data_IF_048173711999
#
_entry.id   IF_048173711999
#
_cell.length_a   1.000
_cell.length_b   1.000
_cell.length_c   1.000
_cell.angle_alpha   90.00
_cell.angle_beta   90.00
_cell.angle_gamma   90.00
#
_symmetry.space_group_name_H-M   'P 1'
#
loop_
_entity.id
_entity.type
_entity.pdbx_description
1 polymer ?
#
# COMPACT_ATOMS: atom_id res chain seq x y z
N UNK A 1 -10.13 -6.08 -11.67
CA UNK A 1 -9.89 -5.21 -10.76
C UNK A 1 -10.26 -5.87 -9.45
N UNK A 2 -9.73 -5.70 -8.61
CA UNK A 2 -10.01 -6.48 -6.99
C UNK A 2 -10.31 -5.82 -5.94
N UNK A 3 -11.13 -4.74 -6.27
CA UNK A 3 -11.18 -3.78 -5.32
C UNK A 3 -11.94 -4.34 -3.62
N UNK A 4 -12.82 -4.90 -4.42
CA UNK A 4 -13.95 -5.26 -2.90
C UNK A 4 -12.89 -6.26 -1.99
N UNK A 5 -12.31 -7.52 -2.67
CA UNK A 5 -11.74 -8.21 -1.99
C UNK A 5 -10.35 -7.24 -1.20
N UNK A 6 -9.25 -6.65 -1.69
CA UNK A 6 -8.75 -5.78 -1.50
C UNK A 6 -9.22 -4.55 -0.14
N UNK A 7 -10.44 -4.34 -0.37
CA UNK A 7 -11.39 -4.08 0.80
C UNK A 7 -11.44 -4.77 2.71
N UNK A 8 -11.12 -6.04 2.08
CA UNK A 8 -11.73 -6.90 2.53
C UNK A 8 -10.34 -7.49 3.69
N UNK A 9 -9.31 -7.53 2.56
CA UNK A 9 -7.91 -7.38 3.25
C UNK A 9 -7.48 -6.33 4.22
N UNK A 10 -7.73 -4.63 3.88
CA UNK A 10 -7.64 -3.98 4.39
C UNK A 10 -8.16 -3.75 5.73
N UNK A 11 -9.62 -4.19 5.76
CA UNK A 11 -10.05 -4.47 7.15
C UNK A 11 -10.00 -5.58 8.03
N UNK A 12 -9.08 -6.67 7.63
CA UNK A 12 -8.76 -7.52 8.18
C UNK A 12 -7.43 -7.18 9.05
N UNK A 13 -6.39 -6.31 8.61
CA UNK A 13 -5.28 -5.87 8.92
C UNK A 13 -5.32 -4.47 9.62
N UNK A 14 -6.99 -3.91 9.60
CA UNK A 14 -6.82 -2.40 10.25
C UNK A 14 -6.61 -1.40 9.54
N UNK A 15 -6.25 -1.34 8.20
CA UNK A 15 -5.57 -0.81 7.32
C UNK A 15 -6.85 0.63 7.33
N UNK A 16 -6.23 1.75 7.47
CA UNK A 16 -7.00 2.84 7.34
C UNK A 16 -7.61 3.45 5.58
N UNK A 17 -6.74 3.17 5.14
CA UNK A 17 -6.46 3.76 3.85
C UNK A 17 -5.80 2.86 2.56
N UNK A 18 -6.21 2.74 2.11
CA UNK A 18 -5.20 2.27 0.55
C UNK A 18 -5.27 2.89 -0.48
N UNK A 19 -4.50 2.96 -1.64
CA UNK A 19 -4.09 3.33 -2.73
C UNK A 19 -3.91 2.57 -3.81
N UNK A 20 -4.71 1.93 -4.77
CA UNK A 20 -4.46 1.16 -5.84
C UNK A 20 -3.86 2.21 -6.90
N UNK A 21 -2.83 1.96 -7.46
CA UNK A 21 -2.28 2.50 -8.42
C UNK A 21 -1.95 1.89 -9.59
N UNK A 22 -2.48 1.84 -11.25
CA UNK A 22 -2.70 1.13 -12.08
C UNK A 22 -1.24 2.33 -13.39
N UNK A 23 0.11 1.75 -13.43
CA UNK A 23 0.81 2.87 -14.06
C UNK A 23 0.60 2.80 -15.56
N UNK A 24 0.33 2.11 -16.39
CA UNK A 24 0.36 1.88 -17.62
C UNK A 24 -1.36 3.06 -17.93
N UNK A 25 -2.34 3.26 -17.14
CA UNK A 25 -3.17 3.59 -17.98
C UNK A 25 -3.42 5.68 -16.64
N UNK A 26 -2.42 5.30 -15.97
CA UNK A 26 -2.22 6.37 -14.65
C UNK A 26 -3.74 6.69 -13.97
N UNK A 27 -3.98 5.44 -13.92
CA UNK A 27 -5.29 5.62 -12.85
C UNK A 27 -5.26 5.34 -11.31
N UNK A 28 -5.78 5.65 -10.77
CA UNK A 28 -5.53 5.37 -8.80
C UNK A 28 -7.32 5.55 -8.65
N UNK A 29 -7.34 4.34 -7.43
CA UNK A 29 -8.09 3.83 -6.94
C UNK A 29 -7.70 3.97 -5.32
N UNK A 30 -9.24 4.61 -4.59
CA UNK A 30 -8.97 4.42 -3.14
C UNK A 30 -9.78 3.82 -2.41
N UNK A 31 -9.48 3.23 -1.73
CA UNK A 31 -10.18 2.22 -0.72
C UNK A 31 -10.07 2.71 0.80
N UNK A 32 -10.96 2.78 1.64
CA UNK A 32 -11.26 3.54 2.94
C UNK A 32 -11.24 5.16 3.44
N UNK A 33 -10.55 5.64 4.18
CA UNK A 33 -11.06 6.83 4.93
C UNK A 33 -9.65 7.66 5.34
N UNK A 34 -9.32 8.87 4.39
CA UNK A 34 -7.94 9.54 4.14
C UNK A 34 -8.10 10.61 5.75
N UNK A 35 -9.07 10.61 5.96
CA UNK A 35 -9.03 11.76 7.02
C UNK A 35 -8.95 10.65 8.60
N UNK A 36 -9.08 9.39 8.56
CA UNK A 36 -8.51 8.65 9.72
C UNK A 36 -7.33 8.76 9.91
N UNK A 37 -6.07 8.91 8.74
CA UNK A 37 -4.91 8.99 9.34
C UNK A 37 -4.73 10.55 10.22
N UNK A 38 -3.63 10.62 11.00
CA UNK A 38 -3.82 11.10 11.42
C UNK A 38 -2.89 12.40 11.42
N UNK A 39 -1.83 12.23 10.19
CA UNK A 39 -1.00 13.00 9.08
C UNK A 39 -0.82 12.19 7.98
N UNK A 40 -1.31 13.42 7.06
CA UNK A 40 -0.98 12.97 5.53
C UNK A 40 0.05 13.19 4.98
N UNK A 41 1.30 13.39 5.54
CA UNK A 41 2.82 14.09 4.70
C UNK A 41 3.25 13.00 3.88
N UNK A 42 3.52 11.61 4.53
CA UNK A 42 3.46 10.25 3.22
C UNK A 42 2.82 10.30 2.42
N UNK A 43 1.54 10.54 2.02
CA UNK A 43 0.84 10.62 1.07
C UNK A 43 0.97 11.58 0.06
N UNK A 44 1.58 12.82 0.69
CA UNK A 44 1.90 14.23 -0.47
C UNK A 44 3.30 13.52 -0.50
N UNK A 45 3.77 13.39 0.14
CA UNK A 45 5.41 13.03 -0.53
C UNK A 45 5.52 11.98 -1.46
N UNK A 46 4.37 11.35 -1.63
CA UNK A 46 4.90 9.86 -2.20
C UNK A 46 3.61 9.43 -3.56
N UNK A 47 2.52 9.89 -3.15
CA UNK A 47 1.37 9.71 -3.18
C UNK A 47 0.45 10.97 -3.97
N UNK A 48 0.97 12.34 -4.06
CA UNK A 48 0.15 13.38 -4.08
C UNK A 48 -0.24 13.55 -6.26
N UNK A 49 0.97 12.99 -6.96
CA UNK A 49 0.92 13.17 -8.19
C UNK A 49 1.42 11.69 -8.97
N UNK A 50 1.05 11.59 -10.30
CA UNK A 50 1.49 10.26 -10.75
C UNK A 50 3.09 10.41 -11.06
N UNK A 51 4.05 11.65 -11.27
CA UNK A 51 4.80 11.51 -11.22
C UNK A 51 5.34 11.24 -10.08
N UNK A 52 5.47 11.82 -8.83
CA UNK A 52 5.54 11.24 -7.55
C UNK A 52 5.59 10.05 -7.73
N UNK A 53 4.49 9.28 -7.80
CA UNK A 53 4.10 7.80 -8.03
C UNK A 53 5.37 7.19 -8.74
N UNK A 54 5.61 7.06 -10.29
CA UNK A 54 6.47 6.83 -11.62
C UNK A 54 7.92 7.25 -10.44
N UNK A 55 8.29 7.69 -9.50
CA UNK A 55 9.73 7.97 -9.16
C UNK A 55 9.43 6.99 -7.97
N UNK A 56 8.44 6.96 -7.25
CA UNK A 56 8.42 5.73 -6.20
C UNK A 56 8.77 4.27 -6.76
N UNK A 57 7.44 4.50 -8.03
CA UNK A 57 8.31 2.69 -8.72
C UNK A 57 9.39 2.42 -9.02
N UNK A 58 10.10 3.63 -9.54
CA UNK A 58 11.53 3.70 -9.94
C UNK A 58 12.52 3.07 -8.56
N UNK A 59 12.30 4.02 -7.71
CA UNK A 59 12.82 3.54 -6.85
C UNK A 59 13.02 2.18 -5.90
N UNK A 60 11.43 1.63 -6.27
CA UNK A 60 11.72 0.00 -5.87
C UNK A 60 11.94 -1.19 -7.18
N UNK A 61 12.41 -0.79 -8.03
CA UNK A 61 12.96 -1.41 -9.38
C UNK A 61 13.87 -2.57 -8.42
N UNK A 62 13.97 -3.74 -8.63
CA UNK A 62 14.90 -4.66 -7.83
C UNK A 62 14.95 -4.51 -6.70
N UNK A 63 13.89 -4.14 -5.81
CA UNK A 63 14.14 -4.23 -4.29
C UNK A 63 12.59 -5.46 -3.77
N UNK A 64 13.37 -5.86 -2.61
CA UNK A 64 12.32 -7.18 -2.35
C UNK A 64 11.06 -6.72 -1.97
N UNK A 65 9.68 -7.40 -2.20
CA UNK A 65 8.54 -6.75 -1.79
C UNK A 65 8.20 -7.27 -0.50
N UNK A 66 7.43 -7.42 0.32
CA UNK A 66 6.96 -5.94 0.63
C UNK A 66 8.08 -4.57 0.89
N UNK A 67 7.32 -3.21 0.73
CA UNK A 67 8.57 -1.93 1.14
C UNK A 67 7.26 -1.71 2.34
N UNK A 68 7.90 -1.84 3.74
CA UNK A 68 7.74 -0.54 4.88
C UNK A 68 7.97 0.94 4.63
N UNK A 69 7.00 1.53 4.66
CA UNK A 69 7.70 3.12 4.79
C UNK A 69 7.35 4.05 6.01
N UNK A 70 7.62 3.92 6.99
CA UNK A 70 7.12 5.38 8.03
C UNK A 70 7.41 6.43 8.52
N UNK A 71 6.50 7.43 8.70
CA UNK A 71 6.70 8.61 9.26
C UNK A 71 5.95 9.05 10.50
N UNK A 72 6.53 9.59 11.08
CA UNK A 72 6.06 9.37 12.71
C UNK A 72 4.98 8.55 13.31
N UNK A 73 3.96 8.48 13.29
CA UNK A 73 3.16 7.67 13.99
C UNK A 73 1.93 6.57 12.75
N UNK A 74 2.16 6.69 11.54
CA UNK A 74 1.79 6.46 10.14
C UNK A 74 2.80 5.66 9.73
N UNK A 75 2.44 4.53 9.15
CA UNK A 75 3.10 3.55 8.78
C UNK A 75 2.60 2.95 7.20
N UNK A 76 2.79 2.69 6.18
CA UNK A 76 2.72 2.15 4.63
C UNK A 76 3.46 1.27 4.21
N UNK A 77 2.62 0.45 3.75
CA UNK A 77 3.09 -1.18 3.21
C UNK A 77 2.82 -1.07 2.03
N UNK A 78 4.09 -0.82 1.04
CA UNK A 78 3.79 -1.08 -0.69
C UNK A 78 4.05 -2.39 -1.18
N UNK A 79 3.60 -2.76 -1.85
CA UNK A 79 3.39 -4.02 -2.69
C UNK A 79 2.96 -4.18 -4.15
N UNK A 80 3.71 -4.78 -4.83
CA UNK A 80 3.66 -5.26 -6.10
C UNK A 80 3.20 -6.46 -6.42
N UNK A 81 1.86 -6.41 -6.39
CA UNK A 81 1.14 -7.72 -7.07
C UNK A 81 2.48 -8.25 -8.83
N UNK A 82 2.42 -6.89 -9.03
CA UNK A 82 3.11 -6.69 -10.46
C UNK A 82 3.61 -5.73 -11.01
N UNK A 83 4.80 -5.65 -12.15
CA UNK A 83 5.18 -4.42 -12.48
C UNK A 83 4.58 -3.34 -12.70
N UNK A 84 3.31 -3.80 -12.91
CA UNK A 84 2.19 -2.28 -13.12
C UNK A 84 1.12 -1.84 -12.35
N UNK A 85 0.96 -2.55 -11.26
CA UNK A 85 0.30 -2.57 -10.12
C UNK A 85 1.28 -1.74 -8.47
N UNK A 86 0.83 -0.48 -8.27
CA UNK A 86 1.68 -0.61 -7.08
C UNK A 86 0.05 -0.23 -6.09
N UNK A 87 0.34 -1.13 -5.05
CA UNK A 87 -0.73 -1.13 -3.98
C UNK A 87 0.33 -0.49 -2.69
N UNK A 88 -0.42 0.40 -2.03
CA UNK A 88 -0.37 1.12 -0.39
C UNK A 88 -1.25 1.53 0.19
N UNK A 89 -1.34 0.29 1.65
CA UNK A 89 -1.49 0.53 2.51
C UNK A 89 -1.10 0.99 3.76
N UNK A 90 -2.20 2.01 4.34
CA UNK A 90 -1.63 2.95 5.30
C UNK A 90 -2.22 2.59 6.95
N UNK A 91 -1.41 2.90 7.78
CA UNK A 91 -2.16 2.14 9.00
C UNK A 91 -1.77 3.01 9.88
N UNK A 92 -1.64 2.98 11.50
CA UNK A 92 -1.73 4.01 12.63
C UNK A 92 -1.30 2.73 13.25
N UNK A 93 0.70 3.30 13.36
CA UNK A 93 1.50 2.06 13.69
C UNK A 93 1.44 1.85 14.96
N UNK A 94 0.95 2.88 15.95
CA UNK A 94 0.79 3.06 17.10
C UNK A 94 -0.35 2.59 17.87
N UNK A 95 -1.49 2.37 17.09
CA UNK A 95 -2.63 0.96 17.06
C UNK A 95 -2.39 -0.13 16.74
N UNK A 96 -1.91 -0.30 15.85
CA UNK A 96 -1.21 -1.68 15.59
C UNK A 96 -1.26 -2.45 16.54
N UNK A 97 -2.04 -4.32 17.04
CA UNK A 97 -1.46 -4.85 17.22
C UNK A 97 -0.95 -6.19 16.65
N UNK A 98 -0.22 -5.63 15.68
CA UNK A 98 0.90 -6.44 14.53
C UNK A 98 2.31 -5.82 14.59
N UNK A 99 2.92 -6.24 15.55
CA UNK A 99 4.62 -5.85 14.78
C UNK A 99 4.65 -5.37 12.88
N UNK A 100 4.99 -4.89 12.77
CA UNK A 100 4.82 -3.33 11.54
C UNK A 100 5.68 -4.49 10.39
N UNK A 101 6.63 -5.32 10.56
CA UNK A 101 7.09 -6.15 9.38
C UNK A 101 6.12 -7.43 9.66
N UNK A 102 6.16 -8.14 10.55
CA UNK A 102 4.90 -9.13 10.38
C UNK A 102 3.81 -9.02 9.51
N UNK A 103 2.86 -7.74 9.95
CA UNK A 103 1.51 -7.24 9.34
C UNK A 103 2.24 -6.72 7.67
N UNK A 104 3.29 -6.32 7.55
CA UNK A 104 3.54 -6.51 6.01
C UNK A 104 4.02 -7.57 5.34
N UNK A 105 4.29 -8.61 5.65
CA UNK A 105 4.74 -9.60 5.06
C UNK A 105 3.37 -10.21 4.95
N UNK A 106 2.48 -10.70 6.04
CA UNK A 106 1.15 -11.26 5.74
C UNK A 106 0.00 -10.01 4.78
N UNK A 107 0.21 -8.94 5.27
CA UNK A 107 -0.92 -8.56 3.92
C UNK A 107 -0.28 -8.61 2.38
N UNK A 108 1.35 -8.48 2.19
CA UNK A 108 1.86 -8.91 0.92
C UNK A 108 1.59 -9.89 0.10
N UNK A 109 1.37 -11.31 1.17
CA UNK A 109 1.12 -12.51 0.84
C UNK A 109 -0.29 -12.54 0.47
N UNK A 110 -1.41 -12.03 1.25
CA UNK A 110 -2.79 -11.95 1.21
C UNK A 110 -3.20 -11.47 -0.14
N UNK A 111 -2.22 -9.85 -1.11
CA UNK A 111 -2.24 -9.46 -2.03
C UNK A 111 -1.73 -10.46 -3.22
N UNK A 112 -0.37 -11.14 -3.09
CA UNK A 112 0.09 -12.14 -4.16
C UNK A 112 -1.19 -13.06 -4.50
N UNK A 113 -1.62 -13.50 -3.23
CA UNK A 113 -2.50 -14.04 -3.49
C UNK A 113 -4.23 -14.19 -4.22
N UNK A 114 -4.23 -13.03 -3.56
CA UNK A 114 -5.26 -12.43 -5.19
C UNK A 114 -4.89 -12.14 -6.43
N UNK A 115 -3.67 -11.78 -6.74
CA UNK A 115 -3.64 -11.71 -8.20
C UNK A 115 -3.09 -12.86 -8.74
N UNK A 116 -3.04 -13.90 -7.99
CA UNK A 116 -2.44 -15.69 -8.47
C UNK A 116 -1.12 -16.07 -8.30
N UNK A 117 -0.25 -15.24 -7.07
CA UNK A 117 1.07 -15.41 -7.49
C UNK A 117 1.70 -16.94 -7.41
N UNK A 118 2.72 -16.84 -8.11
CA UNK A 118 4.16 -16.03 -7.85
C UNK A 118 5.10 -16.35 -9.31
N UNK A 119 6.27 -15.14 -9.48
CA UNK A 119 7.20 -16.26 -10.36
C UNK A 119 8.52 -16.75 -9.64
#
# INVERSE_FOLDING_TARGET
MHLYKLEEIAKKYGILYTIVVQLDDDTLDIIGDRDKLKYDDIVKLYFDDINSIKHLNKSLEGQLMPRLLSQGEIACIICKPNDNIIISMFFDESKSSFDAVDLSEDVNQDIEELWGGKY
#
